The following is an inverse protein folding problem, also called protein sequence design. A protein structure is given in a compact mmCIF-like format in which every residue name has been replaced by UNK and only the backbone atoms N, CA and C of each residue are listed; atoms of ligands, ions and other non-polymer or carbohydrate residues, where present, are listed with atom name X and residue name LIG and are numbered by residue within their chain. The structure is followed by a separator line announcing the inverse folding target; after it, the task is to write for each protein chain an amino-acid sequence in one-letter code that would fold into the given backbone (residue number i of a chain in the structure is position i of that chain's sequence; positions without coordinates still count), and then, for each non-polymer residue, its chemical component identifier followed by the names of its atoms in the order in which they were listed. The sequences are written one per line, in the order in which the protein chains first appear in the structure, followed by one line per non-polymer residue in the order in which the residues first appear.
data_IF_281477798808
#
_entry.id   IF_281477798808
#
_cell.length_a   1.000
_cell.length_b   1.000
_cell.length_c   1.000
_cell.angle_alpha   90.00
_cell.angle_beta   90.00
_cell.angle_gamma   90.00
#
_symmetry.space_group_name_H-M   'P 1'
#
loop_
_entity.id
_entity.type
_entity.pdbx_description
1 polymer ?
#
# COMPACT_ATOMS: atom_id res chain seq x y z
N UNK A 1 47.67 -31.11 -4.03
CA UNK A 1 46.02 -31.09 -3.57
C UNK A 1 45.36 -30.43 -2.77
N UNK A 2 44.67 -29.35 -3.17
CA UNK A 2 43.78 -29.00 -2.08
C UNK A 2 43.33 -27.49 -2.38
N UNK A 3 42.70 -27.69 -3.70
CA UNK A 3 41.30 -26.73 -4.07
C UNK A 3 40.65 -26.25 -2.92
N UNK A 4 40.46 -25.09 -2.34
CA UNK A 4 39.10 -25.10 -1.61
C UNK A 4 38.99 -23.17 -1.63
N UNK A 5 38.25 -23.47 -2.95
CA UNK A 5 37.35 -21.81 -3.04
C UNK A 5 36.47 -21.79 -2.24
N UNK A 6 36.60 -21.25 -0.97
CA UNK A 6 35.28 -20.88 -0.14
C UNK A 6 34.29 -19.91 -0.96
N UNK A 7 33.42 -19.86 -2.03
CA UNK A 7 32.71 -18.97 -2.27
C UNK A 7 31.69 -19.40 -1.37
N UNK A 8 31.99 -17.96 -0.83
CA UNK A 8 30.59 -17.44 0.13
C UNK A 8 29.92 -16.58 -1.16
N UNK A 9 28.90 -17.60 -1.24
CA UNK A 9 27.43 -16.81 -1.89
C UNK A 9 26.81 -15.95 -0.69
N UNK A 10 27.55 -14.89 -0.53
CA UNK A 10 26.64 -13.53 -0.41
C UNK A 10 26.07 -13.56 -1.69
N UNK A 11 24.76 -13.62 -1.28
CA UNK A 11 24.02 -13.16 -2.09
C UNK A 11 24.30 -11.59 -2.23
N UNK A 12 25.08 -11.31 -3.53
CA UNK A 12 25.13 -9.84 -3.63
C UNK A 12 23.71 -9.45 -3.77
N UNK A 13 23.19 -8.15 -2.61
CA UNK A 13 21.58 -7.64 -2.29
C UNK A 13 21.97 -6.75 -3.70
N UNK A 14 21.27 -6.75 -4.57
CA UNK A 14 21.04 -5.79 -5.59
C UNK A 14 20.70 -4.81 -5.11
N UNK A 15 20.64 -3.49 -4.91
CA UNK A 15 20.25 -2.58 -4.59
C UNK A 15 19.14 -2.10 -5.80
N UNK A 16 18.28 -1.40 -5.67
CA UNK A 16 17.33 -0.51 -6.69
C UNK A 16 17.82 0.54 -7.35
N UNK A 17 18.38 0.62 -8.61
CA UNK A 17 18.26 1.35 -9.73
C UNK A 17 17.16 2.51 -9.08
N UNK A 18 17.47 4.02 -9.61
CA UNK A 18 16.58 5.25 -9.55
C UNK A 18 15.22 4.57 -10.32
N UNK A 19 15.53 3.79 -11.24
CA UNK A 19 13.98 3.58 -12.32
C UNK A 19 13.43 2.61 -11.73
N UNK A 20 13.67 1.78 -10.84
CA UNK A 20 12.78 0.92 -10.15
C UNK A 20 12.90 1.96 -9.09
N UNK A 21 13.23 2.04 -8.49
CA UNK A 21 12.26 3.38 -7.18
C UNK A 21 11.39 3.80 -7.72
N UNK A 22 11.67 4.53 -8.80
CA UNK A 22 10.35 5.66 -9.17
C UNK A 22 9.40 4.96 -9.89
N UNK A 23 9.43 3.58 -10.15
CA UNK A 23 8.40 2.52 -10.88
C UNK A 23 7.51 2.17 -9.21
N UNK A 24 8.35 2.02 -8.61
CA UNK A 24 7.42 1.64 -7.35
C UNK A 24 6.28 2.54 -6.73
N UNK A 25 7.40 3.76 -6.14
CA UNK A 25 6.54 5.11 -5.92
C UNK A 25 5.63 5.40 -7.08
N UNK A 26 5.42 5.04 -8.35
CA UNK A 26 4.62 5.55 -9.57
C UNK A 26 3.51 5.06 -9.46
N UNK A 27 3.97 3.42 -8.76
CA UNK A 27 2.76 2.57 -8.73
C UNK A 27 2.16 2.96 -7.04
N UNK A 28 2.77 3.26 -6.46
CA UNK A 28 2.60 3.16 -4.85
C UNK A 28 1.20 4.71 -4.71
N UNK A 29 1.93 5.49 -5.54
CA UNK A 29 1.35 6.98 -5.46
C UNK A 29 -0.15 7.07 -6.64
N UNK A 30 -0.40 5.81 -7.02
CA UNK A 30 -1.21 5.60 -7.75
C UNK A 30 -2.90 5.37 -6.57
N UNK A 31 -3.86 6.25 -7.55
CA UNK A 31 -5.33 5.70 -6.72
C UNK A 31 -5.81 4.28 -6.08
N UNK A 32 -5.27 3.45 -6.84
CA UNK A 32 -5.87 2.61 -7.04
C UNK A 32 -4.64 1.52 -7.24
N UNK A 33 -3.73 1.34 -6.01
CA UNK A 33 -2.35 0.99 -6.23
C UNK A 33 -2.76 -0.73 -4.80
N UNK A 34 -3.94 -0.27 -4.42
CA UNK A 34 -4.22 -1.22 -4.28
C UNK A 34 -5.10 -2.64 -3.94
N UNK A 35 -5.59 -1.67 -5.37
CA UNK A 35 -6.90 -3.10 -6.08
C UNK A 35 -5.80 -4.25 -6.52
N UNK A 36 -7.13 -5.37 -5.75
CA UNK A 36 -6.41 -6.98 -6.14
C UNK A 36 -5.04 -6.98 -5.26
N UNK A 37 -4.52 -6.43 -4.25
CA UNK A 37 -3.26 -6.28 -3.55
C UNK A 37 -4.33 -7.01 -2.40
N UNK A 38 -3.39 -7.86 -1.20
CA UNK A 38 -3.29 -8.78 -0.12
C UNK A 38 -3.14 -7.68 1.04
N UNK A 39 -4.59 -8.04 2.10
CA UNK A 39 -4.59 -7.19 3.44
C UNK A 39 -3.80 -8.07 4.24
N UNK A 40 -2.51 -7.13 4.60
CA UNK A 40 -2.05 -8.12 6.07
C UNK A 40 -2.78 -8.66 6.73
N UNK A 41 -2.47 -9.72 7.17
CA UNK A 41 -2.93 -10.70 8.56
C UNK A 41 -3.17 -9.86 9.70
N UNK A 42 -1.92 -9.09 10.25
CA UNK A 42 -1.81 -8.24 11.14
C UNK A 42 -0.66 -6.91 11.00
N UNK A 43 -0.84 -5.92 11.46
CA UNK A 43 0.13 -4.99 11.57
C UNK A 43 0.11 -4.65 12.80
N UNK A 44 1.68 -3.70 13.57
CA UNK A 44 2.38 -2.97 14.41
C UNK A 44 1.81 -1.31 13.71
N UNK A 45 1.03 -1.07 14.57
CA UNK A 45 0.99 0.48 14.45
C UNK A 45 1.20 0.99 15.80
N UNK A 46 2.04 2.24 16.61
CA UNK A 46 2.15 2.74 17.74
C UNK A 46 2.65 1.85 19.33
N UNK A 47 3.33 0.95 18.54
CA UNK A 47 3.44 -0.67 19.83
C UNK A 47 1.93 -1.33 20.12
N UNK A 48 1.08 -1.39 19.56
CA UNK A 48 -0.28 -1.69 19.34
C UNK A 48 -0.33 -3.15 17.79
N UNK A 49 -0.52 -4.17 17.88
CA UNK A 49 -0.69 -4.94 16.73
C UNK A 49 -2.40 -5.41 16.92
N UNK A 50 -2.78 -5.01 15.21
CA UNK A 50 -3.95 -4.55 14.64
C UNK A 50 -4.20 -5.80 14.01
N UNK A 51 -5.24 -6.86 14.03
CA UNK A 51 -5.34 -8.03 13.60
C UNK A 51 -6.37 -7.97 12.21
N UNK A 52 -5.93 -6.96 10.94
CA UNK A 52 -6.43 -5.84 10.23
C UNK A 52 -7.26 -7.36 9.29
N UNK A 53 -6.82 -8.44 8.66
CA UNK A 53 -7.47 -8.81 7.98
C UNK A 53 -8.83 -10.18 8.74
N UNK A 54 -8.69 -9.94 10.13
CA UNK A 54 -10.14 -10.39 10.77
C UNK A 54 -10.83 -9.46 10.98
N UNK A 55 -10.77 -7.84 11.27
CA UNK A 55 -11.52 -6.82 11.16
C UNK A 55 -12.05 -6.81 10.56
N UNK A 56 -11.38 -6.72 8.56
CA UNK A 56 -11.94 -6.70 7.62
C UNK A 56 -13.47 -7.66 7.16
N UNK A 57 -12.98 -9.12 7.57
CA UNK A 57 -13.82 -9.90 7.68
C UNK A 57 -14.83 -10.28 8.27
N UNK A 58 -14.79 -9.68 9.89
CA UNK A 58 -15.71 -9.71 10.78
C UNK A 58 -16.71 -8.50 10.15
N UNK A 59 -16.34 -7.09 10.20
CA UNK A 59 -17.26 -6.14 9.41
C UNK A 59 -17.74 -6.82 8.25
N UNK A 60 -17.45 -7.74 7.54
CA UNK A 60 -17.80 -8.22 6.25
C UNK A 60 -19.34 -9.15 6.95
N UNK A 61 -19.23 -10.32 8.01
CA UNK A 61 -20.07 -11.17 8.50
C UNK A 61 -21.11 -10.81 9.17
N UNK A 62 -20.57 -9.93 10.21
CA UNK A 62 -21.50 -9.63 10.83
C UNK A 62 -22.16 -8.11 11.23
N UNK A 63 -21.95 -7.46 9.92
CA UNK A 63 -22.75 -6.01 9.21
C UNK A 63 -22.35 -5.00 10.03
N UNK A 64 -22.71 -4.06 10.43
CA UNK A 64 -22.59 -3.03 10.95
C UNK A 64 -22.26 -3.06 12.58
N UNK A 65 -20.81 -2.49 12.28
CA UNK A 65 -19.77 -2.73 13.66
C UNK A 65 -21.25 -1.91 14.86
N UNK A 66 -20.78 -2.20 16.23
CA UNK A 66 -21.39 -1.41 16.90
C UNK A 66 -20.57 -0.36 17.13
N UNK A 67 -21.51 0.73 17.94
CA UNK A 67 -20.98 2.19 17.86
C UNK A 67 -19.26 2.75 18.65
N UNK A 68 -18.55 1.54 19.72
CA UNK A 68 -17.43 1.71 19.84
C UNK A 68 -16.48 0.88 19.15
N UNK A 69 -17.08 0.08 18.58
CA UNK A 69 -16.16 -0.94 17.59
C UNK A 69 -15.83 0.51 16.42
N UNK A 70 -17.20 0.76 15.23
CA UNK A 70 -16.65 1.62 14.47
C UNK A 70 -16.37 3.18 15.19
N UNK A 71 -15.80 3.33 15.98
CA UNK A 71 -14.80 4.58 16.68
C UNK A 71 -13.57 4.12 16.75
N UNK A 72 -13.65 2.81 17.05
CA UNK A 72 -11.86 2.34 16.70
C UNK A 72 -11.57 1.86 15.20
N UNK A 73 -12.30 1.50 14.29
CA UNK A 73 -12.36 1.06 13.04
C UNK A 73 -11.81 2.42 12.49
N UNK A 74 -12.69 3.57 12.48
CA UNK A 74 -12.62 5.28 12.32
C UNK A 74 -11.45 5.66 12.43
N UNK A 75 -10.75 5.43 13.85
CA UNK A 75 -9.73 6.04 14.23
C UNK A 75 -8.50 5.03 14.17
N UNK A 76 -8.91 4.00 13.22
CA UNK A 76 -7.66 3.44 12.86
C UNK A 76 -7.15 3.50 11.00
N UNK A 77 -8.06 3.95 10.21
CA UNK A 77 -7.87 4.47 9.00
C UNK A 77 -6.90 5.33 8.87
N UNK A 78 -7.06 6.52 9.74
CA UNK A 78 -5.61 7.69 9.43
C UNK A 78 -4.56 6.81 10.20
N UNK A 79 -4.45 6.17 10.91
CA UNK A 79 -3.26 5.70 11.42
C UNK A 79 -2.63 4.26 10.60
N UNK A 80 -3.47 4.13 9.74
CA UNK A 80 -2.91 3.40 8.02
C UNK A 80 -2.20 3.92 7.36
N UNK A 81 -3.09 4.99 7.01
CA UNK A 81 -2.31 6.29 5.97
C UNK A 81 -1.27 6.35 6.42
N UNK A 82 -1.14 7.00 7.74
CA UNK A 82 -0.03 7.52 7.99
C UNK A 82 1.34 6.68 7.96
N UNK A 83 1.44 5.16 8.71
CA UNK A 83 1.85 4.06 8.19
C UNK A 83 2.27 4.14 6.63
N UNK A 84 1.73 4.13 5.93
CA UNK A 84 1.59 3.85 4.68
C UNK A 84 2.07 5.34 3.65
N UNK A 85 2.32 6.55 4.45
CA UNK A 85 3.27 7.15 3.88
C UNK A 85 4.70 7.36 4.96
N UNK A 86 4.90 6.97 5.60
CA UNK A 86 6.00 6.37 6.69
C UNK A 86 6.84 5.42 5.23
N UNK A 87 6.24 4.07 4.90
CA UNK A 87 6.50 3.43 3.87
C UNK A 87 7.32 4.00 2.73
N UNK A 88 6.27 4.75 2.08
CA UNK A 88 6.33 5.65 0.92
C UNK A 88 7.75 6.27 0.95
N UNK A 89 8.34 7.19 2.44
CA UNK A 89 9.23 8.28 2.32
C UNK A 89 10.41 7.16 2.69
N UNK A 90 9.81 6.24 3.31
CA UNK A 90 11.48 5.20 3.13
C UNK A 90 11.73 4.92 2.08
N UNK A 91 10.89 4.25 0.95
CA UNK A 91 11.12 3.84 -0.29
C UNK A 91 11.39 4.87 -1.05
N UNK A 92 11.54 6.49 -1.05
CA UNK A 92 11.79 7.27 -1.49
C UNK A 92 13.27 8.03 -1.31
N UNK A 93 13.44 7.61 -0.09
CA UNK A 93 15.10 8.06 0.77
C UNK A 93 15.86 7.23 0.87
N UNK A 94 14.97 5.60 1.62
CA UNK A 94 16.68 5.11 1.92
C UNK A 94 17.22 4.16 0.39
N UNK A 95 18.48 3.31 0.94
CA UNK A 95 19.11 2.87 0.07
C UNK A 95 18.66 1.17 0.75
N UNK A 96 17.83 0.85 -0.52
CA UNK A 96 17.34 -0.57 -0.35
C UNK A 96 17.77 -1.59 -1.55
N UNK A 97 17.59 -2.58 -1.13
CA UNK A 97 18.02 -3.76 -2.09
C UNK A 97 16.42 -3.89 -2.78
N UNK A 98 16.10 -5.07 -3.53
CA UNK A 98 15.09 -5.10 -3.99
C UNK A 98 14.38 -6.15 -3.30
N UNK A 99 14.68 -6.51 -2.46
CA UNK A 99 13.44 -7.33 -1.72
C UNK A 99 13.23 -6.82 -0.82
N UNK A 100 13.87 -5.76 0.44
CA UNK A 100 13.46 -4.87 1.18
C UNK A 100 12.15 -3.67 0.70
N UNK A 101 12.81 -3.15 -1.14
CA UNK A 101 11.70 -1.79 -1.39
C UNK A 101 10.84 -2.96 -1.91
N UNK A 102 10.94 -4.03 -2.57
CA UNK A 102 9.48 -4.72 -2.80
C UNK A 102 8.83 -5.18 -1.82
N UNK A 103 8.99 -5.36 -0.18
CA UNK A 103 8.68 -6.00 1.16
C UNK A 103 7.61 -4.38 1.44
N UNK A 104 8.44 -3.43 1.80
CA UNK A 104 7.85 -1.94 1.68
C UNK A 104 6.78 -1.45 0.93
N UNK A 105 7.19 -1.76 -0.41
CA UNK A 105 5.62 -1.74 -1.55
C UNK A 105 4.59 -2.40 -1.09
N UNK A 106 5.12 -3.91 -0.83
CA UNK A 106 4.11 -4.49 -0.36
C UNK A 106 2.87 -4.11 0.79
N UNK A 107 3.39 -4.20 1.79
CA UNK A 107 3.07 -3.87 3.05
C UNK A 107 2.34 -2.38 2.79
N UNK A 108 2.85 -1.49 2.38
CA UNK A 108 2.15 -0.24 1.84
C UNK A 108 0.71 -0.33 1.44
N UNK A 109 0.91 -0.98 0.03
CA UNK A 109 -0.45 -1.29 -0.51
C UNK A 109 -1.03 -2.18 -0.15
N UNK A 110 -0.69 -3.16 0.30
CA UNK A 110 -1.47 -3.71 1.75
C UNK A 110 -2.50 -3.02 2.29
N UNK A 111 -1.61 -2.27 3.39
CA UNK A 111 -2.48 -1.35 4.31
C UNK A 111 -3.34 -0.82 3.92
N UNK A 112 -3.06 0.33 2.80
CA UNK A 112 -4.13 0.96 1.71
C UNK A 112 -5.34 0.25 1.70
N UNK A 113 -5.47 -0.74 1.53
CA UNK A 113 -6.08 -2.14 0.82
C UNK A 113 -7.17 -2.12 2.17
N UNK A 114 -6.28 -2.11 3.04
CA UNK A 114 -7.26 -2.34 4.92
C UNK A 114 -7.92 -1.12 4.84
N UNK A 115 -7.17 -0.14 4.51
CA UNK A 115 -8.16 1.24 5.25
C UNK A 115 -9.07 1.13 4.18
N UNK A 116 -9.39 1.13 2.81
CA UNK A 116 -10.30 1.40 1.89
C UNK A 116 -11.13 0.49 1.79
N UNK A 117 -11.02 -0.73 2.32
CA UNK A 117 -12.10 -1.52 2.85
C UNK A 117 -12.86 -1.68 4.34
N UNK A 118 -11.75 -1.10 5.22
CA UNK A 118 -12.33 -1.02 6.36
C UNK A 118 -13.10 0.43 6.43
N UNK A 119 -13.21 1.77 5.75
CA UNK A 119 -14.05 3.14 5.01
C UNK A 119 -14.89 2.42 4.83
N UNK A 120 -15.22 1.64 3.77
CA UNK A 120 -16.02 1.11 2.47
C UNK A 120 -17.23 0.41 3.51
N UNK A 121 -16.66 -0.64 4.10
CA UNK A 121 -17.65 -1.51 5.03
C UNK A 121 -18.17 -0.15 6.02
N UNK A 122 -17.75 0.80 6.81
CA UNK A 122 -17.77 1.67 7.60
C UNK A 122 -19.16 2.62 7.06
N UNK A 123 -18.78 2.92 6.19
CA UNK A 123 -19.80 3.79 5.08
C UNK A 123 -20.89 2.77 4.06
N UNK A 124 -21.10 1.66 4.45
CA UNK A 124 -22.04 0.52 4.16
C UNK A 124 -22.34 0.75 2.69
N UNK A 125 -20.94 0.91 1.93
CA UNK A 125 -20.85 0.93 0.48
C UNK A 125 -20.51 -0.50 -0.21
N UNK A 126 -20.94 -1.35 0.36
CA UNK A 126 -20.89 -2.69 -0.31
C UNK A 126 -21.55 -2.69 -1.37
N UNK A 127 -21.23 -3.14 -2.67
CA UNK A 127 -21.91 -3.42 -4.08
C UNK A 127 -22.06 -1.92 -4.70
N UNK A 128 -23.19 -1.57 -5.35
CA UNK A 128 -23.18 -1.12 -6.35
C UNK A 128 -22.75 0.42 -6.87
N UNK A 129 -23.20 0.81 -5.25
CA UNK A 129 -22.34 2.40 -4.60
C UNK A 129 -21.31 2.42 -4.67
N UNK A 130 -20.33 1.53 -3.93
CA UNK A 130 -18.38 1.26 -4.57
C UNK A 130 -18.42 1.27 -5.82
N UNK A 131 -19.04 0.89 -6.91
CA UNK A 131 -18.77 1.05 -8.26
C UNK A 131 -18.48 1.86 -8.74
N UNK A 132 -19.66 2.50 -9.09
CA UNK A 132 -20.09 4.31 -9.01
C UNK A 132 -19.04 5.06 -8.41
N UNK A 133 -18.31 5.00 -7.03
CA UNK A 133 -17.61 5.81 -6.84
C UNK A 133 -15.88 5.51 -6.93
N UNK A 134 -15.64 4.01 -7.23
CA UNK A 134 -14.54 3.91 -8.14
C UNK A 134 -14.18 4.10 -9.30
N UNK A 135 -15.89 3.95 -10.36
CA UNK A 135 -15.72 4.51 -11.31
C UNK A 135 -15.40 6.40 -11.55
N UNK A 136 -15.45 6.82 -10.68
CA UNK A 136 -15.63 8.33 -10.52
C UNK A 136 -13.89 8.79 -10.12
N UNK A 137 -13.59 8.05 -9.44
CA UNK A 137 -12.21 7.90 -9.08
C UNK A 137 -10.98 7.66 -9.84
N UNK A 138 -11.39 6.70 -11.01
CA UNK A 138 -10.67 6.07 -12.26
C UNK A 138 -10.61 6.99 -13.16
N UNK A 139 -12.02 7.92 -13.42
CA UNK A 139 -12.21 9.07 -14.45
C UNK A 139 -11.06 10.60 -13.63
N UNK A 140 -11.41 10.77 -12.73
CA UNK A 140 -10.27 11.35 -11.96
C UNK A 140 -8.62 11.28 -11.95
N UNK A 141 -8.30 9.90 -11.54
CA UNK A 141 -7.09 9.26 -11.77
C UNK A 141 -6.58 9.81 -13.37
N UNK A 142 -7.27 9.33 -14.57
CA UNK A 142 -7.14 9.49 -15.81
C UNK A 142 -6.54 11.15 -16.03
N UNK A 143 -6.86 11.60 -15.01
CA UNK A 143 -6.74 13.38 -15.35
C UNK A 143 -5.50 13.10 -14.93
N UNK A 144 -5.10 12.83 -13.45
CA UNK A 144 -4.09 13.39 -13.06
C UNK A 144 -2.86 12.88 -13.83
N UNK A 145 -2.92 11.73 -13.82
CA UNK A 145 -1.99 10.50 -14.71
C UNK A 145 -1.27 11.52 -15.95
N UNK A 146 -2.57 11.80 -16.60
CA UNK A 146 -2.24 12.69 -17.68
C UNK A 146 -1.68 14.05 -17.60
N UNK A 147 -1.77 14.88 -16.64
CA UNK A 147 -1.00 15.75 -15.99
C UNK A 147 0.21 15.46 -15.98
N UNK A 148 0.31 14.88 -14.66
CA UNK A 148 1.87 14.65 -14.65
C UNK A 148 2.90 13.21 -15.69
N UNK A 149 2.64 12.67 -16.68
CA UNK A 149 3.09 12.33 -18.07
C UNK A 149 3.07 13.90 -18.37
N UNK A 150 1.92 14.84 -19.15
CA UNK A 150 2.75 15.95 -20.09
C UNK A 150 3.77 16.80 -18.89
N UNK A 151 3.81 17.00 -17.68
CA UNK A 151 4.80 17.29 -16.78
C UNK A 151 6.17 16.67 -17.02
N UNK A 152 6.31 15.08 -17.24
CA UNK A 152 7.17 14.50 -17.49
C UNK A 152 8.16 14.72 -18.64
N UNK A 153 6.92 14.86 -20.00
CA UNK A 153 7.65 15.36 -21.56
C UNK A 153 8.10 16.47 -21.41
N UNK A 154 7.71 17.38 -20.78
CA UNK A 154 8.56 18.67 -20.64
C UNK A 154 9.75 18.59 -19.72
N UNK A 155 9.93 18.23 -19.07
CA UNK A 155 10.93 18.06 -18.52
C UNK A 155 12.09 17.44 -19.40
N UNK A 156 11.69 16.40 -20.24
CA UNK A 156 12.49 15.56 -21.62
C UNK A 156 13.43 16.61 -22.72
N UNK A 157 12.34 17.90 -22.52
CA UNK A 157 12.74 18.80 -23.61
C UNK A 157 13.75 20.01 -22.80
#
# INVERSE_FOLDING_TARGET
MLKDENRTNETDAEYISYQERNKLLWSLRSEFAWAGKKIPECVEIDGEEYRLGDMVRDLGEKGFPGTDEAAEIRALIPKLKERVKADEELLETKELTRDEAEALYEEAVGLLRGAMELKDKLEGKSGEKSVDEFKRMLNTQKVVDEKRFQELIKSLK
#
